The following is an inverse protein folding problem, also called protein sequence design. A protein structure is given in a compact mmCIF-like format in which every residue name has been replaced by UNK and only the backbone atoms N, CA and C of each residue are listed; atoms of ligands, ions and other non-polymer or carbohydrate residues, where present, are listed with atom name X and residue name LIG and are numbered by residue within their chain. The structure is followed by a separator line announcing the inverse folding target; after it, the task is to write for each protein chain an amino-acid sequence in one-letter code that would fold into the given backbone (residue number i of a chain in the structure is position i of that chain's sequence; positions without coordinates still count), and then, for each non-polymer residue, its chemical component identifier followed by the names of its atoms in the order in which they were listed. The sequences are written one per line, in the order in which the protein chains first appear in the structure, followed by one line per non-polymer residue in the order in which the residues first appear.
data_IF_546603392828
#
_entry.id   IF_546603392828
#
_cell.length_a   1.000
_cell.length_b   1.000
_cell.length_c   1.000
_cell.angle_alpha   90.00
_cell.angle_beta   90.00
_cell.angle_gamma   90.00
#
_symmetry.space_group_name_H-M   'P 1'
#
loop_
_entity.id
_entity.type
_entity.pdbx_description
1 polymer ?
#
# COMPACT_ATOMS: atom_id res chain seq x y z
N UNK A 1 4.91 1.06 -33.93
CA UNK A 1 4.38 2.08 -32.73
C UNK A 1 5.06 1.39 -32.01
N UNK A 2 5.84 2.30 -30.94
CA UNK A 2 6.63 2.37 -30.12
C UNK A 2 5.70 2.45 -28.63
N UNK A 3 5.64 1.14 -27.86
CA UNK A 3 5.36 0.96 -26.88
C UNK A 3 6.44 1.86 -26.01
N UNK A 4 5.40 2.83 -25.51
CA UNK A 4 5.72 3.79 -23.78
C UNK A 4 6.71 2.37 -23.08
N UNK A 5 8.10 2.95 -23.11
CA UNK A 5 8.40 1.85 -21.63
C UNK A 5 7.45 1.35 -20.74
N UNK A 6 7.03 0.45 -20.33
CA UNK A 6 6.42 0.32 -19.37
C UNK A 6 7.20 -0.26 -17.99
N UNK A 7 7.53 0.88 -16.94
CA UNK A 7 8.03 1.19 -15.76
C UNK A 7 7.35 0.87 -14.50
N UNK A 8 5.78 0.76 -14.76
CA UNK A 8 5.08 0.43 -13.65
C UNK A 8 4.01 -0.47 -14.22
N UNK A 9 4.23 -1.51 -13.09
CA UNK A 9 3.36 -3.04 -12.93
C UNK A 9 2.04 -2.79 -12.74
N UNK A 10 1.24 -2.90 -13.31
CA UNK A 10 0.08 -2.91 -13.34
C UNK A 10 -0.63 -3.79 -12.16
N UNK A 11 -0.09 -5.19 -12.44
CA UNK A 11 -0.71 -6.47 -11.48
C UNK A 11 0.15 -6.27 -9.94
N UNK A 12 1.15 -5.13 -9.62
CA UNK A 12 1.43 -4.56 -8.34
C UNK A 12 0.40 -3.79 -7.94
N UNK A 13 0.17 -2.98 -8.85
CA UNK A 13 -0.94 -1.72 -8.19
C UNK A 13 -2.24 -2.57 -7.86
N UNK A 14 -2.66 -3.30 -8.84
CA UNK A 14 -3.80 -4.19 -8.56
C UNK A 14 -3.95 -5.23 -7.24
N UNK A 15 -2.73 -5.57 -7.01
CA UNK A 15 -2.87 -6.11 -5.79
C UNK A 15 -2.44 -5.10 -4.58
N UNK A 16 -1.61 -4.47 -4.48
CA UNK A 16 -1.54 -3.31 -3.59
C UNK A 16 -3.00 -2.71 -2.56
N UNK A 17 -3.85 -2.54 -3.75
CA UNK A 17 -5.11 -1.93 -3.59
C UNK A 17 -5.94 -3.16 -2.79
N UNK A 18 -5.96 -4.14 -3.83
CA UNK A 18 -6.86 -5.52 -2.93
C UNK A 18 -6.18 -6.48 -1.38
N UNK A 19 -4.99 -5.95 -1.44
CA UNK A 19 -4.21 -6.57 -0.16
C UNK A 19 -5.01 -5.67 1.29
N UNK A 20 -5.26 -4.48 1.01
CA UNK A 20 -5.86 -3.98 2.18
C UNK A 20 -8.09 -3.48 1.98
N UNK A 21 -8.04 -4.29 0.92
CA UNK A 21 -9.68 -4.60 0.45
C UNK A 21 -10.11 -3.24 0.36
N UNK A 22 -9.38 -2.53 -0.45
CA UNK A 22 -9.39 -1.07 -1.02
C UNK A 22 -10.57 -1.25 -2.44
N UNK A 23 -11.69 -0.32 -2.24
CA UNK A 23 -12.05 0.22 -3.77
C UNK A 23 -11.64 1.05 -4.47
N UNK A 24 -11.94 1.07 -5.85
CA UNK A 24 -11.20 2.39 -6.54
C UNK A 24 -11.33 4.08 -6.41
N UNK A 25 -13.20 3.95 -5.91
CA UNK A 25 -13.44 4.89 -5.03
C UNK A 25 -12.94 5.48 -4.08
N UNK A 26 -12.70 4.81 -3.27
CA UNK A 26 -11.89 4.51 -1.75
C UNK A 26 -10.85 5.26 -1.75
N UNK A 27 -10.20 4.54 -2.73
CA UNK A 27 -8.49 5.23 -3.10
C UNK A 27 -8.57 6.69 -3.53
N UNK A 28 -9.36 6.73 -4.47
CA UNK A 28 -9.79 8.39 -4.75
C UNK A 28 -10.07 9.01 -3.95
N UNK A 29 -11.38 8.94 -2.90
CA UNK A 29 -11.18 9.91 -2.33
C UNK A 29 -10.33 9.68 -0.70
N UNK A 30 -9.66 9.17 -0.87
CA UNK A 30 -8.70 8.88 0.23
C UNK A 30 -7.36 9.84 -0.36
N UNK A 31 -7.22 9.57 -1.80
CA UNK A 31 -5.99 10.67 -2.87
C UNK A 31 -6.27 12.17 -2.40
N UNK A 32 -8.09 12.21 -2.24
CA UNK A 32 -8.32 14.06 -2.16
C UNK A 32 -8.30 14.31 -0.78
N UNK A 33 -7.95 13.22 0.29
CA UNK A 33 -7.89 13.94 2.01
C UNK A 33 -6.72 13.98 1.74
N UNK A 34 -5.48 13.14 1.38
CA UNK A 34 -3.92 14.11 1.47
C UNK A 34 -3.73 15.07 0.18
N UNK A 35 -4.70 15.06 -0.89
CA UNK A 35 -4.31 16.32 -1.32
C UNK A 35 -3.67 17.52 -0.85
N UNK A 36 -2.62 18.18 -1.00
CA UNK A 36 -1.81 19.02 -0.69
C UNK A 36 -0.26 19.29 -1.35
N UNK A 37 0.29 20.15 -0.29
CA UNK A 37 1.83 20.21 -1.16
C UNK A 37 2.69 19.36 -1.69
N UNK A 38 2.39 18.09 -1.43
CA UNK A 38 3.25 17.42 -1.55
C UNK A 38 2.66 15.84 -2.09
N UNK A 39 1.17 15.78 -2.18
CA UNK A 39 0.64 14.42 -2.81
C UNK A 39 -0.52 14.96 -3.93
N UNK A 40 -0.35 13.87 -5.02
CA UNK A 40 -1.46 14.46 -6.23
C UNK A 40 -2.78 13.46 -6.04
N UNK A 41 -4.03 14.46 -6.22
CA UNK A 41 -5.08 13.58 -6.39
C UNK A 41 -5.23 12.58 -7.63
N UNK A 42 -6.20 11.57 -7.54
CA UNK A 42 -6.08 10.47 -8.27
C UNK A 42 -7.57 10.53 -8.51
N UNK A 43 -8.32 10.61 -10.06
CA UNK A 43 -9.89 9.88 -10.18
C UNK A 43 -9.89 8.37 -10.30
N UNK A 44 -11.09 7.76 -10.02
CA UNK A 44 -11.12 6.30 -9.89
C UNK A 44 -11.12 5.83 -11.84
N UNK A 45 -11.13 6.89 -12.93
CA UNK A 45 -11.05 6.50 -14.21
C UNK A 45 -9.52 6.26 -14.36
N UNK A 46 -8.63 7.29 -13.43
CA UNK A 46 -7.35 7.21 -14.01
C UNK A 46 -6.91 5.56 -13.17
N UNK A 47 -7.36 5.16 -11.92
CA UNK A 47 -7.07 4.28 -11.31
C UNK A 47 -7.09 3.24 -11.92
N UNK A 48 -8.81 3.08 -13.00
CA UNK A 48 -8.66 2.19 -13.75
C UNK A 48 -7.91 1.68 -14.72
N UNK A 49 -7.91 2.74 -15.31
CA UNK A 49 -6.46 2.92 -16.76
C UNK A 49 -5.46 2.18 -15.91
N UNK A 50 -4.57 2.96 -15.20
CA UNK A 50 -3.57 1.93 -14.52
C UNK A 50 -3.65 0.87 -14.29
N UNK A 51 -4.22 0.38 -13.65
CA UNK A 51 -4.35 -1.33 -13.69
C UNK A 51 -4.81 -2.34 -14.43
N UNK A 52 -5.30 -1.39 -15.47
CA UNK A 52 -5.32 -2.42 -16.92
C UNK A 52 -4.49 -2.26 -18.07
N UNK A 53 -2.97 -1.15 -17.53
CA UNK A 53 -2.42 -1.04 -17.94
C UNK A 53 -2.62 -0.37 -19.42
N UNK A 54 -3.77 0.21 -19.16
CA UNK A 54 -3.92 0.97 -20.43
C UNK A 54 -3.53 2.50 -20.52
N UNK A 55 -2.98 3.00 -19.49
CA UNK A 55 -2.03 4.24 -18.77
C UNK A 55 -1.21 4.26 -18.05
N UNK A 56 -0.65 4.97 -17.78
CA UNK A 56 0.56 4.89 -16.29
C UNK A 56 0.72 6.33 -15.66
N UNK A 57 0.93 6.13 -14.04
CA UNK A 57 1.33 6.97 -13.29
C UNK A 57 2.46 8.05 -13.40
N UNK A 58 2.31 9.12 -12.99
CA UNK A 58 3.40 10.12 -12.65
C UNK A 58 4.07 9.53 -11.46
N UNK A 59 5.51 9.87 -10.80
CA UNK A 59 5.76 9.27 -9.78
C UNK A 59 4.91 10.57 -8.12
N UNK A 60 4.72 11.43 -8.87
CA UNK A 60 4.03 12.15 -7.73
C UNK A 60 2.25 11.21 -7.37
N UNK A 61 2.09 10.28 -8.38
CA UNK A 61 0.67 9.35 -7.77
C UNK A 61 1.23 8.38 -7.39
N UNK A 62 2.22 8.03 -7.73
CA UNK A 62 2.64 6.44 -7.30
C UNK A 62 3.22 6.76 -5.77
N UNK A 63 3.92 7.73 -5.76
CA UNK A 63 3.92 8.41 -4.06
C UNK A 63 2.75 8.59 -3.21
N UNK A 64 1.86 9.22 -3.76
CA UNK A 64 0.57 9.20 -2.91
C UNK A 64 -0.69 7.70 -2.87
N UNK A 65 -0.28 6.98 -3.92
CA UNK A 65 -0.76 5.30 -3.94
C UNK A 65 0.26 4.78 -3.08
N UNK A 66 1.39 5.24 -2.32
CA UNK A 66 2.66 4.35 -1.71
C UNK A 66 1.41 4.71 -0.12
N UNK A 67 1.27 6.05 0.38
CA UNK A 67 0.95 6.64 1.76
C UNK A 67 -0.50 5.71 1.48
N UNK A 68 -1.39 5.73 0.73
CA UNK A 68 -2.62 4.98 0.82
C UNK A 68 -2.18 3.43 0.82
N UNK A 69 -1.80 2.72 0.05
CA UNK A 69 -1.14 1.74 0.58
C UNK A 69 -0.45 0.77 1.50
N UNK A 70 0.03 1.97 2.26
CA UNK A 70 0.91 1.20 3.08
C UNK A 70 2.16 0.74 2.48
N UNK A 71 2.92 0.78 1.42
CA UNK A 71 3.97 0.16 1.02
C UNK A 71 4.74 1.28 0.05
N UNK A 72 6.84 1.09 0.53
CA UNK A 72 7.67 1.55 -0.25
C UNK A 72 6.98 2.03 -2.02
N UNK A 73 7.00 3.26 -2.56
CA UNK A 73 7.34 3.37 -4.01
C UNK A 73 7.59 2.60 -4.64
N UNK A 74 8.86 1.80 -4.09
CA UNK A 74 9.73 0.57 -4.68
C UNK A 74 9.03 -0.45 -5.46
N UNK A 75 7.74 -0.59 -5.10
CA UNK A 75 7.26 -1.91 -4.77
C UNK A 75 6.10 -1.88 -6.27
N UNK A 76 5.99 -0.76 -6.91
CA UNK A 76 5.36 -0.28 -7.79
C UNK A 76 5.98 -0.63 -9.57
N UNK A 77 7.76 -0.81 -9.10
CA UNK A 77 8.20 -1.11 -10.37
C UNK A 77 8.74 -2.70 -10.01
N UNK A 78 8.74 -3.64 -9.07
CA UNK A 78 8.91 -4.84 -9.60
C UNK A 78 8.21 -5.43 -10.23
N UNK A 79 9.10 -6.42 -10.92
CA UNK A 79 8.35 -7.52 -11.96
C UNK A 79 7.35 -8.67 -11.61
N UNK A 80 6.78 -8.48 -10.39
CA UNK A 80 6.10 -9.68 -9.77
C UNK A 80 5.48 -9.14 -8.55
N UNK A 81 4.16 -9.95 -8.07
CA UNK A 81 3.92 -9.44 -6.89
C UNK A 81 4.44 -9.28 -5.68
N UNK A 82 4.97 -8.82 -5.01
CA UNK A 82 5.95 -9.28 -3.59
C UNK A 82 5.46 -10.45 -2.66
N UNK A 83 6.05 -11.38 -2.06
CA UNK A 83 5.32 -12.01 -1.29
C UNK A 83 5.61 -11.63 -0.25
N UNK A 84 4.41 -11.14 0.59
CA UNK A 84 4.39 -10.47 2.12
C UNK A 84 3.92 -11.49 2.97
N UNK A 85 4.60 -11.94 4.07
CA UNK A 85 3.94 -13.16 4.87
C UNK A 85 3.22 -11.98 5.87
N UNK A 86 1.82 -12.22 6.18
CA UNK A 86 1.60 -11.26 6.83
C UNK A 86 1.42 -12.08 8.56
N UNK A 87 2.36 -11.28 9.23
CA UNK A 87 2.81 -11.48 10.68
C UNK A 87 1.33 -11.71 11.46
N UNK A 88 0.52 -11.41 11.73
CA UNK A 88 -0.40 -11.72 12.14
C UNK A 88 -1.57 -12.73 11.03
N UNK A 89 -1.71 -13.42 12.81
CA UNK A 89 -2.42 -14.73 12.66
C UNK A 89 -3.92 -14.42 12.78
N UNK A 90 -5.16 -14.46 12.01
CA UNK A 90 -6.66 -13.99 12.48
C UNK A 90 -7.05 -15.65 13.13
N UNK A 91 -6.37 -16.19 13.70
CA UNK A 91 -7.02 -17.88 13.77
C UNK A 91 -8.40 -17.79 14.86
N UNK A 92 -8.81 -16.58 14.99
CA UNK A 92 -10.31 -16.48 16.25
C UNK A 92 -11.18 -15.59 15.27
N UNK A 93 -10.68 -15.02 14.06
CA UNK A 93 -11.80 -14.00 12.82
C UNK A 93 -12.42 -15.07 11.98
N UNK A 94 -12.29 -16.15 11.97
CA UNK A 94 -12.72 -16.88 10.75
C UNK A 94 -13.43 -17.18 9.60
N UNK A 95 -14.66 -16.04 10.29
CA UNK A 95 -15.64 -15.68 9.39
C UNK A 95 -15.60 -14.25 9.24
N UNK A 96 -15.03 -13.36 9.72
CA UNK A 96 -15.38 -11.97 9.90
C UNK A 96 -14.13 -11.07 9.30
N UNK A 97 -13.15 -11.95 8.92
CA UNK A 97 -11.60 -11.59 8.02
C UNK A 97 -12.54 -10.14 7.22
N UNK A 98 -13.57 -10.81 6.26
CA UNK A 98 -13.60 -9.89 5.36
C UNK A 98 -14.50 -8.85 5.63
N UNK A 99 -14.84 -8.79 7.24
CA UNK A 99 -15.83 -7.35 7.89
C UNK A 99 -14.93 -6.48 8.60
N UNK A 100 -13.40 -6.83 8.44
CA UNK A 100 -12.32 -5.58 8.70
C UNK A 100 -12.09 -4.96 7.56
N UNK A 101 -12.59 -3.90 7.98
CA UNK A 101 -12.77 -2.82 7.16
C UNK A 101 -11.40 -2.34 6.74
N UNK A 102 -11.65 -1.60 5.85
CA UNK A 102 -10.09 -1.09 5.01
C UNK A 102 -9.48 -0.35 5.86
N UNK A 103 -10.05 0.73 6.24
CA UNK A 103 -9.20 1.42 7.18
C UNK A 103 -8.64 1.11 9.11
N UNK A 104 -9.32 -0.47 8.96
CA UNK A 104 -8.60 -1.20 10.16
C UNK A 104 -7.85 -2.07 9.73
N UNK A 105 -7.19 -2.47 8.48
CA UNK A 105 -6.40 -3.27 7.63
C UNK A 105 -5.39 -2.36 7.67
N UNK A 106 -5.21 -0.96 6.80
CA UNK A 106 -4.36 0.47 7.17
C UNK A 106 -3.62 0.46 8.69
N UNK A 107 -4.63 0.63 9.18
CA UNK A 107 -4.30 0.84 10.50
C UNK A 107 -2.98 -0.19 11.38
N UNK A 108 -3.49 -1.72 11.35
CA UNK A 108 -3.04 -2.77 11.17
C UNK A 108 -1.68 -2.78 10.64
N UNK A 109 -1.70 -2.40 9.24
CA UNK A 109 -0.48 -2.53 8.21
C UNK A 109 0.70 -1.73 8.97
N UNK A 110 -0.09 -0.63 9.04
CA UNK A 110 0.87 0.63 10.33
C UNK A 110 1.54 0.27 10.98
N UNK A 111 0.75 -0.21 11.76
CA UNK A 111 1.26 -0.53 13.29
C UNK A 111 2.30 -1.58 13.31
N UNK A 112 2.39 -2.69 12.66
CA UNK A 112 3.47 -3.68 12.16
C UNK A 112 4.71 -3.28 11.72
N UNK A 113 4.47 -1.90 10.91
CA UNK A 113 5.31 -1.29 10.02
C UNK A 113 6.25 -0.77 11.68
N UNK A 114 5.70 0.35 12.10
CA UNK A 114 6.40 0.78 13.21
C UNK A 114 7.32 -0.17 14.04
N UNK A 115 6.11 -1.05 14.50
CA UNK A 115 7.35 -2.37 15.30
C UNK A 115 8.22 -2.94 14.33
N UNK A 116 7.85 -3.36 13.56
CA UNK A 116 9.21 -3.40 12.76
C UNK A 116 10.49 -2.55 13.22
N UNK A 117 10.25 -1.47 12.57
CA UNK A 117 11.21 0.08 12.95
C UNK A 117 11.32 -0.39 13.90
N UNK A 118 10.67 -0.19 14.89
CA UNK A 118 11.09 -0.05 16.47
C UNK A 118 11.81 -1.01 16.61
N UNK A 119 11.81 -2.76 16.52
CA UNK A 119 12.39 -3.77 16.85
C UNK A 119 13.72 -3.63 16.12
N UNK A 120 14.14 -3.28 14.88
CA UNK A 120 15.44 -2.94 14.40
C UNK A 120 16.18 -1.94 14.97
N UNK A 121 15.66 -0.69 15.42
CA UNK A 121 16.30 0.34 15.78
C UNK A 121 16.56 -0.14 17.13
N UNK A 122 16.12 -0.71 17.96
CA UNK A 122 16.60 -1.29 19.21
C UNK A 122 17.71 -2.23 19.18
N UNK A 123 18.09 -3.67 18.34
CA UNK A 123 18.91 -4.02 17.81
C UNK A 123 20.29 -3.41 17.12
N UNK A 124 20.07 -2.20 16.41
CA UNK A 124 20.81 -1.38 16.04
C UNK A 124 21.36 -0.66 17.13
N UNK A 125 20.94 0.01 18.28
CA UNK A 125 21.40 0.81 19.09
C UNK A 125 21.75 0.26 20.17
N UNK A 126 21.86 -1.20 20.69
CA UNK A 126 21.97 -2.06 21.50
C UNK A 126 21.17 -1.42 23.06
N UNK A 127 19.76 -0.78 22.78
CA UNK A 127 19.70 -0.61 23.80
C UNK A 127 18.23 -1.84 24.14
N UNK A 128 18.44 -2.42 25.60
CA UNK A 128 17.33 -3.07 25.90
C UNK A 128 15.95 -2.61 26.42
N UNK A 129 14.94 -3.46 26.18
CA UNK A 129 13.75 -3.03 26.21
C UNK A 129 13.11 -4.43 27.54
N UNK A 130 13.32 -3.29 28.64
CA UNK A 130 12.82 -4.25 29.90
C UNK A 130 11.11 -4.18 29.91
N UNK A 131 10.69 -5.37 29.58
CA UNK A 131 9.24 -5.83 30.17
C UNK A 131 9.13 -5.86 31.18
N UNK A 132 8.24 -5.30 31.50
CA UNK A 132 7.74 -4.54 33.29
C UNK A 132 6.84 -5.17 33.51
#
# INVERSE_FOLDING_TARGET
MNALPKWVNPDVLSWARKRLNLTIDQVAEESKKLAGQFYATTSPQQLTEWEEGKSQPDLEHLETLSEIYVCPVGYFFLDQTPLEESPMSFRGLSKDQELIGSASKRSLQRFIELAHWTSELLQKTEQSWPLR
#
